data_IF_635656006379
#
_entry.id   IF_635656006379
#
_cell.length_a   1.000
_cell.length_b   1.000
_cell.length_c   1.000
_cell.angle_alpha   90.00
_cell.angle_beta   90.00
_cell.angle_gamma   90.00
#
_symmetry.space_group_name_H-M   'P 1'
#
loop_
_entity.id
_entity.type
_entity.pdbx_description
1 polymer ?
#
# COMPACT_ATOMS: atom_id res chain seq x y z
N UNK A 1 8.52 -7.40 15.08
CA UNK A 1 7.73 -7.36 14.22
C UNK A 1 7.36 -7.48 12.71
N UNK A 2 6.78 -8.72 12.33
CA UNK A 2 6.42 -8.75 11.16
C UNK A 2 5.11 -8.43 10.24
N UNK A 3 4.99 -7.68 9.10
CA UNK A 3 3.84 -7.46 8.53
C UNK A 3 3.94 -8.42 6.77
N UNK A 4 2.82 -8.66 6.69
CA UNK A 4 2.44 -9.94 5.55
C UNK A 4 1.61 -9.36 4.70
N UNK A 5 1.91 -8.59 3.91
CA UNK A 5 0.70 -8.41 2.93
C UNK A 5 0.43 -9.02 1.86
N UNK A 6 -0.75 -9.92 1.38
CA UNK A 6 -0.84 -10.71 0.36
C UNK A 6 -1.96 -10.16 -0.59
N UNK A 7 -1.66 -10.17 -1.71
CA UNK A 7 -3.04 -8.60 -2.48
C UNK A 7 -3.72 -10.02 -3.05
N UNK A 8 -5.25 -9.67 -2.57
CA UNK A 8 -5.97 -11.16 -3.35
C UNK A 8 -6.63 -10.69 -4.10
N UNK A 9 -7.19 -9.19 -4.90
CA UNK A 9 -8.03 -9.03 -5.55
C UNK A 9 -7.38 -8.04 -6.57
N UNK A 10 -6.18 -8.37 -7.51
CA UNK A 10 -5.97 -7.48 -8.41
C UNK A 10 -7.08 -6.66 -9.85
N UNK A 11 -7.38 -5.79 -9.34
CA UNK A 11 -8.56 -4.98 -9.82
C UNK A 11 -7.92 -4.33 -11.22
N UNK A 12 -8.38 -3.76 -12.45
CA UNK A 12 -7.90 -2.70 -13.22
C UNK A 12 -7.68 -1.78 -12.85
N UNK A 13 -8.55 -0.91 -11.76
CA UNK A 13 -7.97 0.47 -11.34
C UNK A 13 -7.45 0.52 -9.38
N UNK A 14 -7.28 -0.90 -8.97
CA UNK A 14 -6.83 -1.12 -7.94
C UNK A 14 -6.46 -2.39 -6.90
N UNK A 15 -6.08 -2.74 -6.07
CA UNK A 15 -5.80 -4.01 -5.59
C UNK A 15 -6.17 -4.13 -4.13
N UNK A 16 -6.49 -4.76 -3.90
CA UNK A 16 -7.73 -5.43 -2.06
C UNK A 16 -6.27 -6.29 -2.15
N UNK A 17 -5.94 -6.36 -0.75
CA UNK A 17 -5.46 -7.31 0.23
C UNK A 17 -5.47 -7.51 1.39
N UNK A 18 -4.80 -8.52 2.02
CA UNK A 18 -4.86 -8.11 3.57
C UNK A 18 -3.41 -8.80 4.03
N UNK A 19 -3.74 -7.34 5.13
CA UNK A 19 -2.57 -7.60 5.97
C UNK A 19 -2.69 -8.33 7.27
N UNK A 20 -1.67 -8.72 7.30
CA UNK A 20 -1.10 -9.85 8.32
C UNK A 20 -0.18 -9.05 9.41
N UNK A 21 -0.16 -9.31 10.66
CA UNK A 21 1.24 -8.87 11.88
C UNK A 21 1.58 -10.21 12.90
N UNK A 22 2.58 -10.82 11.98
CA UNK A 22 2.95 -11.87 12.71
C UNK A 22 1.91 -13.37 12.63
N UNK A 23 1.51 -13.55 11.61
CA UNK A 23 1.19 -14.07 10.29
C UNK A 23 -0.52 -14.37 10.99
N UNK A 24 -1.00 -13.38 11.98
CA UNK A 24 -2.30 -13.00 12.19
C UNK A 24 -3.01 -12.18 11.52
N UNK A 25 -4.36 -12.34 10.82
CA UNK A 25 -5.00 -11.31 9.93
C UNK A 25 -5.19 -10.31 10.84
N UNK A 26 -5.10 -8.80 10.22
CA UNK A 26 -4.91 -7.49 10.85
C UNK A 26 -5.97 -6.53 10.80
N UNK A 27 -6.36 -6.55 8.64
CA UNK A 27 -7.35 -5.91 8.16
C UNK A 27 -7.06 -6.09 6.64
N UNK A 28 -8.10 -5.71 5.76
CA UNK A 28 -7.98 -5.01 4.60
C UNK A 28 -6.62 -4.02 3.81
N UNK A 29 -6.00 -4.34 2.74
CA UNK A 29 -5.78 -3.26 2.38
C UNK A 29 -5.65 -2.60 0.77
N UNK A 30 -5.95 -1.56 0.48
CA UNK A 30 -6.60 -0.89 -0.55
C UNK A 30 -4.90 -0.42 -1.27
N UNK A 31 -4.47 -0.95 -2.37
CA UNK A 31 -3.71 -0.46 -3.16
C UNK A 31 -3.42 0.28 -4.70
N UNK A 32 -2.79 1.00 -5.43
CA UNK A 32 -2.91 1.09 -6.83
C UNK A 32 -3.14 -0.41 -7.83
N UNK A 33 -3.57 -0.30 -9.17
CA UNK A 33 -3.17 -1.14 -9.57
C UNK A 33 -1.60 -2.06 -9.98
N UNK A 34 -1.77 -3.23 -9.75
CA UNK A 34 -0.43 -4.21 -10.02
C UNK A 34 0.19 -3.74 -11.45
N UNK A 35 1.32 -3.43 -12.20
CA UNK A 35 2.02 -3.34 -13.10
C UNK A 35 3.27 -4.27 -13.01
N UNK A 36 3.12 -4.73 -14.24
CA UNK A 36 4.96 -5.64 -14.64
C UNK A 36 5.89 -4.28 -14.54
N UNK A 37 6.74 -4.07 -14.22
CA UNK A 37 7.56 -2.74 -13.73
C UNK A 37 8.86 -3.65 -13.97
N UNK A 38 9.59 -3.34 -15.56
CA UNK A 38 11.12 -3.96 -15.67
C UNK A 38 11.51 -2.27 -15.62
N UNK A 39 11.57 -1.40 -15.88
CA UNK A 39 11.83 -0.31 -16.14
C UNK A 39 11.41 0.80 -15.06
N UNK A 40 11.66 2.00 -14.82
CA UNK A 40 10.97 3.51 -14.04
C UNK A 40 9.61 3.79 -15.15
N UNK A 41 10.01 3.68 -16.29
CA UNK A 41 9.01 3.90 -17.76
C UNK A 41 7.48 3.42 -17.54
N UNK A 42 7.62 2.21 -17.01
CA UNK A 42 6.72 1.53 -17.07
C UNK A 42 5.54 1.63 -15.88
N UNK A 43 6.01 2.46 -15.02
CA UNK A 43 5.39 3.12 -13.56
C UNK A 43 4.49 4.67 -14.51
N UNK A 44 3.09 4.20 -13.82
CA UNK A 44 2.30 5.31 -14.33
C UNK A 44 1.74 5.84 -12.07
N UNK A 45 2.61 7.35 -12.63
CA UNK A 45 2.73 8.22 -11.66
C UNK A 45 1.36 7.87 -10.89
N UNK A 46 1.08 8.14 -9.29
CA UNK A 46 -0.39 7.90 -8.78
C UNK A 46 -1.26 6.50 -9.03
N UNK A 47 -0.96 5.80 -10.05
CA UNK A 47 -1.97 4.35 -10.88
C UNK A 47 -0.87 3.23 -10.53
N UNK A 48 0.15 3.11 -9.93
CA UNK A 48 0.72 2.21 -10.09
C UNK A 48 1.38 1.64 -8.17
N UNK A 49 1.06 0.21 -7.75
CA UNK A 49 1.35 -0.77 -6.68
C UNK A 49 2.79 -0.96 -6.82
N UNK A 50 3.30 -1.06 -5.73
CA UNK A 50 5.10 -1.19 -5.41
C UNK A 50 5.37 -2.45 -5.77
N UNK A 51 6.30 -2.73 -6.06
CA UNK A 51 6.91 -4.22 -6.83
C UNK A 51 6.55 -5.01 -5.31
N UNK A 52 6.17 -6.02 -5.60
CA UNK A 52 6.43 -7.35 -4.60
C UNK A 52 7.70 -8.01 -4.18
N UNK A 53 8.12 -7.92 -2.98
CA UNK A 53 9.16 -7.68 -2.38
C UNK A 53 8.86 -7.86 -0.89
N UNK A 54 9.81 -7.85 -0.12
CA UNK A 54 10.08 -7.79 1.42
C UNK A 54 11.10 -6.60 1.70
N UNK A 55 10.05 -5.44 2.08
CA UNK A 55 10.97 -3.89 2.72
C UNK A 55 11.32 -4.53 3.74
N UNK A 56 12.78 -3.16 4.31
CA UNK A 56 12.44 -2.58 5.52
C UNK A 56 11.65 -1.74 6.25
N UNK A 57 10.78 -1.79 7.27
CA UNK A 57 9.50 -0.86 7.64
C UNK A 57 10.24 -0.37 8.90
N UNK A 58 10.38 1.30 9.07
CA UNK A 58 10.36 1.90 10.24
C UNK A 58 9.15 3.18 10.40
N UNK A 59 9.39 3.60 11.61
CA UNK A 59 8.17 4.63 11.82
C UNK A 59 8.51 5.73 11.95
N UNK A 60 8.44 6.82 11.50
CA UNK A 60 8.95 8.17 10.65
C UNK A 60 7.44 9.71 10.94
N UNK A 61 7.97 10.40 11.43
CA UNK A 61 7.39 11.60 11.23
C UNK A 61 7.07 11.81 9.75
N UNK A 62 5.45 11.77 9.14
CA UNK A 62 5.43 12.01 7.78
C UNK A 62 5.18 13.45 7.60
N UNK A 63 6.03 14.34 6.66
CA UNK A 63 5.94 15.65 6.28
C UNK A 63 4.69 16.10 5.70
N UNK A 64 3.86 15.35 5.06
CA UNK A 64 2.81 15.24 4.31
C UNK A 64 1.60 15.09 5.52
N UNK A 65 1.72 13.89 6.60
CA UNK A 65 0.51 13.82 6.99
C UNK A 65 0.42 14.18 8.87
N UNK A 66 1.49 14.79 8.59
CA UNK A 66 2.17 15.30 10.53
C UNK A 66 2.13 14.37 11.61
N UNK A 67 2.73 12.84 11.33
CA UNK A 67 2.54 12.07 12.48
C UNK A 67 2.87 11.04 12.24
N UNK A 68 3.30 10.09 13.21
CA UNK A 68 4.31 8.53 13.21
C UNK A 68 3.71 8.32 12.17
N UNK A 69 4.49 7.77 10.80
CA UNK A 69 3.61 6.29 10.04
C UNK A 69 4.69 5.82 9.98
N UNK A 70 4.35 4.34 9.87
CA UNK A 70 5.36 3.18 8.79
C UNK A 70 6.16 3.80 7.04
N UNK A 71 6.60 3.59 6.91
CA UNK A 71 7.73 3.72 6.12
C UNK A 71 8.27 3.08 5.34
N UNK A 72 8.31 2.39 4.38
CA UNK A 72 8.90 1.29 3.78
C UNK A 72 10.28 2.17 3.35
N UNK A 73 11.34 1.38 3.46
CA UNK A 73 12.33 1.34 3.02
C UNK A 73 12.55 1.21 1.74
N UNK A 74 13.56 1.79 0.78
CA UNK A 74 14.43 1.13 -0.50
C UNK A 74 13.46 0.37 -1.15
N UNK A 75 11.96 1.19 -1.47
CA UNK A 75 11.48 0.75 -2.91
C UNK A 75 11.50 0.85 -3.88
N UNK A 76 12.01 -0.14 -4.89
CA UNK A 76 12.47 0.44 -6.24
C UNK A 76 11.15 1.12 -7.26
N UNK A 77 11.87 1.77 -7.44
CA UNK A 77 10.79 3.20 -8.68
C UNK A 77 10.10 3.76 -7.66
N UNK A 78 9.84 4.17 -6.04
CA UNK A 78 9.31 4.91 -5.07
C UNK A 78 9.80 5.51 -4.38
N UNK A 79 9.45 6.55 -4.01
CA UNK A 79 10.32 7.23 -2.33
C UNK A 79 8.38 7.27 -2.16
N UNK A 80 8.90 7.32 -0.18
CA UNK A 80 8.22 8.14 0.74
C UNK A 80 6.76 6.82 0.65
N UNK A 81 7.05 5.81 0.43
CA UNK A 81 5.74 4.71 0.36
C UNK A 81 5.74 4.41 1.70
N UNK A 82 4.53 4.97 2.41
CA UNK A 82 4.07 4.56 3.66
C UNK A 82 2.27 3.93 3.64
N UNK A 83 2.49 3.41 5.29
CA UNK A 83 1.24 2.56 5.59
C UNK A 83 0.39 3.51 5.93
N UNK A 84 -0.65 4.15 5.74
CA UNK A 84 -1.82 4.90 6.35
C UNK A 84 -3.10 4.88 5.55
N UNK A 85 -3.71 6.12 6.84
CA UNK A 85 -5.42 5.81 6.34
C UNK A 85 -5.66 6.25 5.01
N UNK A 86 -6.98 5.87 4.13
CA UNK A 86 -7.34 6.89 3.18
C UNK A 86 -8.92 5.98 3.04
N UNK A 87 -9.66 6.50 1.84
CA UNK A 87 -10.81 5.74 1.21
C UNK A 87 -10.75 5.14 0.27
N UNK A 88 -9.68 5.40 -1.17
CA UNK A 88 -10.24 4.86 -1.92
C UNK A 88 -9.06 4.76 -3.17
N UNK A 89 -8.91 4.55 -4.61
CA UNK A 89 -7.30 4.44 -4.68
C UNK A 89 -6.67 5.86 -5.17
N UNK A 90 -7.44 7.03 -5.01
CA UNK A 90 -6.97 8.36 -5.29
C UNK A 90 -5.99 8.62 -4.09
N UNK A 91 -6.40 8.11 -2.78
CA UNK A 91 -5.47 7.84 -1.86
C UNK A 91 -3.77 7.50 -1.77
N UNK A 92 -4.12 6.32 -2.77
CA UNK A 92 -3.04 5.03 -2.39
C UNK A 92 -1.48 6.29 -2.88
N UNK A 93 -1.36 6.32 -4.00
CA UNK A 93 -0.62 6.78 -5.02
C UNK A 93 0.89 5.95 -4.93
N UNK A 94 0.59 4.63 -4.66
CA UNK A 94 1.66 3.76 -4.52
C UNK A 94 1.84 3.54 -2.96
N UNK A 95 0.71 3.99 -1.66
CA UNK A 95 1.18 3.79 -0.51
C UNK A 95 0.47 2.61 -0.40
N UNK A 96 0.03 2.17 0.88
CA UNK A 96 -0.81 1.15 1.05
C UNK A 96 -1.33 1.54 1.91
N UNK A 97 -2.73 1.65 1.68
CA UNK A 97 -3.62 2.11 2.74
C UNK A 97 -4.78 0.97 3.49
N UNK A 98 -5.22 1.09 4.79
CA UNK A 98 -5.36 0.37 5.38
C UNK A 98 -7.04 0.28 5.97
N UNK A 99 -7.63 -0.74 6.62
CA UNK A 99 -9.40 -0.67 6.69
C UNK A 99 -9.75 -1.86 6.29
N UNK A 100 -11.17 -1.48 6.33
CA UNK A 100 -11.98 -2.66 5.68
C UNK A 100 -12.57 -2.71 4.43
N UNK A 101 -12.72 -3.67 3.70
CA UNK A 101 -12.72 -3.66 1.99
C UNK A 101 -14.71 -4.25 2.28
N UNK A 102 -15.27 -3.07 2.75
CA UNK A 102 -16.78 -3.29 2.50
C UNK A 102 -17.90 -2.97 1.45
N UNK A 103 -16.97 -1.61 0.68
CA UNK A 103 -17.40 -1.45 -0.39
C UNK A 103 -16.28 -1.44 -1.58
N UNK A 104 -16.80 -2.21 -3.28
CA UNK A 104 -16.01 -2.24 -4.08
C UNK A 104 -15.24 -0.52 -4.58
N UNK A 105 -13.58 -1.71 -4.07
CA UNK A 105 -12.50 -0.20 -4.43
C UNK A 105 -12.62 0.47 -3.75
N UNK A 106 -12.97 0.47 -2.52
CA UNK A 106 -12.84 1.18 -0.92
C UNK A 106 -12.50 0.61 0.15
N UNK A 107 -11.74 1.11 0.90
CA UNK A 107 -11.88 0.36 2.59
C UNK A 107 -12.85 1.79 3.31
N UNK A 108 -13.04 1.76 4.45
CA UNK A 108 -13.84 2.27 5.30
C UNK A 108 -13.18 1.60 6.58
N UNK A 109 -13.35 2.66 8.01
CA UNK A 109 -12.57 1.91 9.44
C UNK A 109 -10.96 2.66 9.38
N UNK A 110 -10.82 3.57 8.84
CA UNK A 110 -9.16 3.43 8.34
C UNK A 110 -8.75 4.12 9.44
#
# INVERSE_FOLDING_TARGET
MKLKLIRKYKCPNYTIGHLYINDKYFCDTLEDKVRQLDSIEDKIKHKTAIPEGKYKVVVTMSPKFKRLLPLLLNVPFFEGIRIHRGNDENDTSGCIIVGENKIKGKVINS
#
